data_IF_444732994407
#
_entry.id   IF_444732994407
#
_cell.length_a   1.000
_cell.length_b   1.000
_cell.length_c   1.000
_cell.angle_alpha   90.00
_cell.angle_beta   90.00
_cell.angle_gamma   90.00
#
_symmetry.space_group_name_H-M   'P 1'
#
loop_
_entity.id
_entity.type
_entity.pdbx_description
1 polymer ?
#
# COMPACT_ATOMS: atom_id res chain seq x y z
N UNK A 1 -12.61 3.68 -0.24
CA UNK A 1 -13.22 2.49 0.28
C UNK A 1 -14.36 2.82 0.09
N UNK A 2 -15.73 2.03 0.02
CA UNK A 2 -17.28 2.28 0.89
C UNK A 2 -17.26 1.96 2.30
N UNK A 3 -17.98 2.17 2.92
CA UNK A 3 -18.54 1.82 4.42
C UNK A 3 -19.20 0.61 4.40
N UNK A 4 -19.81 0.14 3.45
CA UNK A 4 -20.19 -0.84 3.23
C UNK A 4 -19.34 -2.45 2.98
N UNK A 5 -18.24 -2.37 1.71
CA UNK A 5 -17.03 -2.99 2.01
C UNK A 5 -16.32 -3.73 3.17
N UNK A 6 -16.22 -2.30 3.97
CA UNK A 6 -15.52 -2.91 5.45
C UNK A 6 -16.30 -4.11 6.21
N UNK A 7 -17.64 -3.22 6.63
CA UNK A 7 -18.71 -4.04 7.22
C UNK A 7 -18.81 -5.34 7.14
N UNK A 8 -18.41 -5.33 5.69
CA UNK A 8 -18.79 -6.66 4.87
C UNK A 8 -17.65 -7.73 4.91
N UNK A 9 -16.54 -7.49 5.23
CA UNK A 9 -15.46 -7.91 5.94
C UNK A 9 -15.06 -8.39 6.73
N UNK A 10 -15.85 -7.08 8.64
CA UNK A 10 -16.06 -7.37 9.52
C UNK A 10 -16.64 -8.25 10.26
N UNK A 11 -17.82 -8.34 9.55
CA UNK A 11 -19.29 -8.99 10.18
C UNK A 11 -19.31 -9.97 11.30
N UNK A 12 -17.84 -11.12 11.17
CA UNK A 12 -17.69 -11.26 12.06
C UNK A 12 -17.58 -10.70 13.43
N UNK A 13 -16.36 -9.94 13.45
CA UNK A 13 -16.12 -8.88 14.46
C UNK A 13 -17.14 -8.12 15.00
N UNK A 14 -17.51 -7.50 14.31
CA UNK A 14 -19.66 -6.81 14.34
C UNK A 14 -20.07 -7.48 15.54
N UNK A 15 -20.51 -8.96 14.88
CA UNK A 15 -21.46 -10.17 15.56
C UNK A 15 -20.94 -10.26 16.87
N UNK A 16 -19.57 -10.45 16.89
CA UNK A 16 -18.82 -10.86 18.38
C UNK A 16 -18.76 -9.71 19.14
N UNK A 17 -18.84 -8.22 18.60
CA UNK A 17 -19.05 -7.02 19.60
C UNK A 17 -20.52 -6.91 20.16
N UNK A 18 -21.48 -7.37 19.34
CA UNK A 18 -22.85 -7.05 19.77
C UNK A 18 -23.11 -8.51 20.83
N UNK A 19 -22.81 -9.79 20.61
CA UNK A 19 -23.26 -10.78 21.28
C UNK A 19 -22.14 -9.86 22.94
N UNK A 20 -20.83 -9.53 22.26
CA UNK A 20 -20.66 -9.33 23.85
C UNK A 20 -21.36 -8.41 24.54
N UNK A 21 -21.97 -7.50 24.35
CA UNK A 21 -22.58 -6.31 24.85
C UNK A 21 -24.38 -7.36 25.67
N UNK A 22 -24.65 -7.56 24.81
CA UNK A 22 -25.69 -8.63 24.96
C UNK A 22 -25.41 -9.30 26.17
N UNK A 23 -24.15 -9.66 26.24
CA UNK A 23 -23.65 -11.00 26.90
C UNK A 23 -23.39 -10.29 28.55
N UNK A 24 -22.60 -8.98 28.26
CA UNK A 24 -22.18 -7.71 29.71
C UNK A 24 -24.13 -7.23 30.13
N UNK A 25 -24.79 -6.98 29.22
CA UNK A 25 -26.22 -6.73 29.99
C UNK A 25 -26.73 -7.66 30.83
N UNK A 26 -27.08 -9.10 30.33
CA UNK A 26 -27.44 -10.23 30.68
C UNK A 26 -26.76 -10.67 32.18
N UNK A 27 -25.12 -10.45 32.09
CA UNK A 27 -24.83 -10.77 33.64
C UNK A 27 -25.03 -10.06 34.35
N UNK A 28 -24.61 -8.69 34.11
CA UNK A 28 -24.65 -7.62 35.49
C UNK A 28 -26.58 -7.54 35.78
N UNK A 29 -27.47 -8.28 34.99
CA UNK A 29 -29.06 -8.00 35.39
C UNK A 29 -29.04 -9.76 35.98
N UNK A 30 -28.04 -10.36 35.75
CA UNK A 30 -28.36 -11.73 36.95
C UNK A 30 -27.33 -11.11 38.22
N UNK A 31 -27.00 -10.32 37.88
CA UNK A 31 -26.01 -9.83 39.53
C UNK A 31 -27.40 -8.77 40.43
N UNK A 32 -28.44 -9.01 40.22
CA UNK A 32 -29.17 -7.90 40.89
C UNK A 32 -29.22 -6.74 40.80
N UNK A 33 -28.37 -5.78 40.04
CA UNK A 33 -28.07 -4.53 39.70
C UNK A 33 -29.65 -3.90 38.76
N UNK A 34 -30.01 -2.66 39.28
CA UNK A 34 -30.66 -1.68 39.04
C UNK A 34 -30.79 -1.81 37.25
N UNK A 35 -32.23 -2.48 36.22
CA UNK A 35 -31.97 -2.20 35.03
C UNK A 35 -31.53 -1.20 34.67
N UNK A 36 -31.14 -0.01 35.41
CA UNK A 36 -30.67 1.22 34.53
C UNK A 36 -29.21 0.84 34.69
N UNK A 37 -29.06 0.92 35.71
CA UNK A 37 -27.47 0.82 35.93
C UNK A 37 -26.60 -0.25 34.70
N UNK A 38 -27.26 -1.46 34.74
CA UNK A 38 -26.76 -2.44 33.29
C UNK A 38 -27.15 -2.07 32.17
N UNK A 39 -28.22 -1.08 31.62
CA UNK A 39 -28.12 -0.21 30.56
C UNK A 39 -27.17 0.69 30.38
N UNK A 40 -27.08 1.55 31.39
CA UNK A 40 -25.33 2.45 31.34
C UNK A 40 -24.25 1.54 30.71
N UNK A 41 -24.16 0.72 31.87
CA UNK A 41 -22.97 -0.02 31.45
C UNK A 41 -22.51 -0.63 29.81
N UNK A 42 -23.88 -0.87 29.78
CA UNK A 42 -23.92 -1.52 27.84
C UNK A 42 -23.79 -0.39 27.16
N UNK A 43 -24.19 0.40 27.55
CA UNK A 43 -24.07 1.97 26.50
C UNK A 43 -22.79 2.61 26.38
N UNK A 44 -21.90 2.33 27.43
CA UNK A 44 -20.34 2.79 27.65
C UNK A 44 -20.10 1.67 26.61
N UNK A 45 -20.04 0.20 27.34
CA UNK A 45 -19.65 -0.75 26.50
C UNK A 45 -19.40 -0.35 24.41
N UNK A 46 -20.78 -0.25 24.13
CA UNK A 46 -21.34 0.04 23.12
C UNK A 46 -20.27 1.12 22.73
N UNK A 47 -20.28 2.24 23.14
CA UNK A 47 -19.42 3.52 22.63
C UNK A 47 -18.22 2.98 22.17
N UNK A 48 -17.15 2.69 23.33
CA UNK A 48 -16.07 2.46 23.32
C UNK A 48 -15.89 1.32 22.12
N UNK A 49 -16.43 0.25 22.21
CA UNK A 49 -16.41 -0.73 21.00
C UNK A 49 -16.66 0.04 19.50
N UNK A 50 -17.93 1.26 19.31
CA UNK A 50 -17.64 1.89 18.04
C UNK A 50 -16.51 2.79 17.86
N UNK A 51 -16.04 3.30 19.32
CA UNK A 51 -15.33 4.07 19.01
C UNK A 51 -13.85 3.48 18.23
N UNK A 52 -13.09 1.75 18.65
CA UNK A 52 -12.37 1.43 18.52
C UNK A 52 -12.67 0.75 17.31
N UNK A 53 -13.73 0.76 16.76
CA UNK A 53 -13.63 -0.10 15.25
C UNK A 53 -13.58 1.12 14.51
N UNK A 54 -13.90 2.65 14.53
CA UNK A 54 -13.68 3.91 14.03
C UNK A 54 -12.52 3.81 13.43
N UNK A 55 -11.34 3.72 14.80
CA UNK A 55 -9.99 4.47 15.12
C UNK A 55 -9.45 3.11 13.60
N UNK A 56 -9.79 1.79 13.94
CA UNK A 56 -9.04 1.03 12.86
C UNK A 56 -9.42 1.50 11.83
N UNK A 57 -10.78 1.58 11.36
CA UNK A 57 -11.41 1.93 10.03
C UNK A 57 -10.36 3.26 9.35
N UNK A 58 -10.46 4.23 10.40
CA UNK A 58 -9.31 5.44 9.90
C UNK A 58 -8.17 5.33 9.54
N UNK A 59 -7.21 4.32 10.16
CA UNK A 59 -5.83 4.12 10.00
C UNK A 59 -5.88 3.24 9.03
N UNK A 60 -6.62 2.39 9.11
CA UNK A 60 -6.42 1.38 7.50
C UNK A 60 -7.24 2.19 6.07
N UNK A 61 -7.63 3.21 5.97
CA UNK A 61 -8.96 3.79 5.06
C UNK A 61 -7.25 4.33 3.91
N UNK A 62 -6.12 5.43 4.54
CA UNK A 62 -5.68 5.66 3.98
C UNK A 62 -4.82 5.08 2.93
N UNK A 63 -4.72 4.19 3.58
CA UNK A 63 -3.43 2.79 3.39
C UNK A 63 -4.00 2.58 2.33
N UNK A 64 -5.61 1.79 2.57
CA UNK A 64 -6.22 1.59 1.06
C UNK A 64 -6.59 2.27 -0.02
N UNK A 65 -7.00 3.21 0.17
CA UNK A 65 -6.77 4.31 -1.01
C UNK A 65 -5.56 4.16 -1.35
N UNK A 66 -4.76 4.73 -1.28
CA UNK A 66 -3.35 4.63 -1.67
C UNK A 66 -2.47 3.90 -2.82
N UNK A 67 -3.13 2.05 -1.64
CA UNK A 67 -2.85 1.19 -2.70
C UNK A 67 -4.02 1.11 -3.93
N UNK A 68 -5.43 1.42 -3.73
CA UNK A 68 -5.93 1.20 -4.91
C UNK A 68 -5.53 2.89 -6.03
N UNK A 69 -5.03 3.97 -5.86
CA UNK A 69 -4.47 4.79 -6.73
C UNK A 69 -2.83 4.02 -7.50
N UNK A 70 -2.22 3.25 -6.47
CA UNK A 70 -1.22 2.40 -7.10
C UNK A 70 -1.98 1.60 -8.54
N UNK A 71 -2.40 1.01 -7.90
CA UNK A 71 -3.70 -0.21 -8.82
C UNK A 71 -4.30 0.48 -10.33
N UNK A 72 -4.54 1.87 -9.99
CA UNK A 72 -5.02 2.59 -11.42
C UNK A 72 -4.48 3.42 -11.69
N UNK A 73 -3.14 3.75 -11.49
CA UNK A 73 -2.21 4.31 -11.78
C UNK A 73 -1.32 3.98 -13.20
N UNK A 74 -1.23 5.38 -14.38
CA UNK A 74 -0.77 4.67 -15.60
C UNK A 74 0.76 3.90 -15.38
N UNK A 75 1.32 3.41 -16.48
CA UNK A 75 2.53 2.41 -16.35
C UNK A 75 3.81 3.17 -15.92
N UNK A 76 3.76 4.55 -16.16
CA UNK A 76 5.25 5.65 -15.86
C UNK A 76 4.73 6.45 -14.23
N UNK A 77 3.45 6.25 -13.76
CA UNK A 77 3.25 6.82 -12.27
C UNK A 77 3.81 5.82 -11.68
N UNK A 78 2.97 4.21 -11.69
CA UNK A 78 2.85 3.57 -10.82
C UNK A 78 3.86 3.30 -9.53
N UNK A 79 5.52 3.44 -10.35
CA UNK A 79 6.76 3.00 -9.32
C UNK A 79 6.94 4.18 -8.78
N UNK A 80 6.27 5.78 -8.69
CA UNK A 80 6.16 6.98 -7.85
C UNK A 80 5.30 6.65 -6.84
N UNK A 81 4.05 6.74 -7.23
CA UNK A 81 2.84 6.64 -6.70
C UNK A 81 2.88 5.15 -5.50
N UNK A 82 3.80 4.10 -6.42
CA UNK A 82 3.74 3.30 -5.25
C UNK A 82 4.48 3.21 -4.04
N UNK A 83 6.10 4.16 -3.99
CA UNK A 83 6.73 4.40 -3.50
C UNK A 83 6.13 5.64 -1.94
N UNK A 84 5.15 6.43 -2.52
CA UNK A 84 4.53 7.29 -1.43
C UNK A 84 3.10 6.68 -0.78
N UNK A 85 2.91 5.95 -1.10
CA UNK A 85 2.04 5.07 0.27
C UNK A 85 2.17 4.62 1.71
N UNK A 86 1.49 5.45 1.87
CA UNK A 86 1.30 5.80 3.77
C UNK A 86 1.97 4.39 4.02
N UNK A 87 2.45 4.66 5.35
CA UNK A 87 3.08 3.39 6.16
C UNK A 87 1.58 3.04 7.08
N UNK A 88 1.65 1.67 6.90
CA UNK A 88 0.03 1.30 7.49
C UNK A 88 0.68 0.86 9.09
N UNK A 89 -0.25 0.97 9.96
CA UNK A 89 -0.40 1.10 11.60
C UNK A 89 -0.93 0.00 12.23
N UNK A 90 -1.23 -1.15 11.05
CA UNK A 90 -1.76 -2.22 11.62
C UNK A 90 -1.12 -3.77 10.63
N UNK A 91 -0.74 -4.92 10.96
CA UNK A 91 0.00 -5.66 10.96
C UNK A 91 -0.11 -6.31 9.77
N UNK A 92 -1.44 -6.17 9.40
CA UNK A 92 -1.81 -6.89 7.59
C UNK A 92 -1.57 -6.25 6.62
N UNK A 93 -1.30 -4.82 6.73
CA UNK A 93 -1.08 -3.36 6.03
C UNK A 93 0.65 -3.78 5.65
N UNK A 94 1.70 -3.89 7.10
CA UNK A 94 3.08 -4.04 7.18
C UNK A 94 3.63 -4.93 6.16
N UNK A 95 2.59 -5.92 6.30
CA UNK A 95 3.62 -7.28 5.31
C UNK A 95 2.51 -6.43 3.74
N UNK A 96 1.80 -6.07 3.41
CA UNK A 96 1.16 -5.53 1.99
C UNK A 96 2.58 -4.60 2.00
N UNK A 97 2.69 -3.52 2.35
CA UNK A 97 3.53 -2.50 2.27
C UNK A 97 5.15 -3.04 1.70
N UNK A 98 5.22 -4.15 2.81
CA UNK A 98 6.67 -4.26 2.60
C UNK A 98 7.20 -5.12 1.19
N UNK A 99 5.92 -6.21 0.84
CA UNK A 99 5.71 -6.40 -0.43
C UNK A 99 5.45 -6.09 -1.45
N UNK A 100 5.18 -4.67 -1.64
CA UNK A 100 4.93 -3.25 -2.61
C UNK A 100 5.99 -2.98 -2.17
N UNK A 101 7.09 -2.65 -1.36
CA UNK A 101 8.37 -1.50 -1.42
C UNK A 101 9.32 -2.98 -2.33
N UNK A 102 9.12 -4.05 -1.81
CA UNK A 102 10.55 -5.26 -2.42
C UNK A 102 10.24 -4.89 -3.88
N UNK A 103 9.14 -5.13 -4.18
CA UNK A 103 8.29 -5.00 -5.77
C UNK A 103 8.79 -4.03 -6.61
N UNK A 104 8.44 -2.72 -5.72
CA UNK A 104 8.90 -1.67 -6.29
C UNK A 104 10.40 -1.33 -6.22
N UNK A 105 11.20 -2.02 -5.62
CA UNK A 105 12.43 -1.52 -5.56
C UNK A 105 13.13 -2.88 -6.71
N UNK A 106 12.87 -3.45 -6.52
CA UNK A 106 13.40 -5.22 -8.15
C UNK A 106 13.17 -4.38 -9.37
N UNK A 107 11.61 -3.40 -9.64
CA UNK A 107 11.15 -3.00 -11.23
C UNK A 107 12.34 -1.62 -11.25
N UNK A 108 12.51 -0.94 -10.25
CA UNK A 108 13.16 0.15 -10.36
C UNK A 108 14.70 -0.26 -10.83
N UNK A 109 15.59 -1.68 -9.79
CA UNK A 109 16.86 -1.85 -10.17
C UNK A 109 17.03 -2.40 -12.36
N UNK A 110 15.08 -2.85 -12.08
CA UNK A 110 15.67 -3.84 -13.55
C UNK A 110 15.56 -2.30 -14.62
N UNK A 111 14.49 -1.16 -14.28
CA UNK A 111 14.49 0.04 -15.11
C UNK A 111 16.01 0.50 -14.94
N UNK A 112 16.86 0.55 -13.97
CA UNK A 112 18.39 0.90 -14.14
C UNK A 112 19.34 0.58 -14.77
N UNK A 113 19.08 -1.16 -15.06
CA UNK A 113 19.65 -1.46 -15.62
C UNK A 113 19.59 -1.56 -17.03
N UNK A 114 18.24 -1.92 -17.94
CA UNK A 114 18.10 -1.43 -18.70
C UNK A 114 18.84 -0.18 -19.50
N UNK A 115 18.25 0.93 -18.65
CA UNK A 115 19.08 2.19 -19.14
C UNK A 115 20.51 2.39 -19.04
N UNK A 116 21.11 1.67 -17.78
CA UNK A 116 22.54 1.45 -18.18
C UNK A 116 23.52 0.74 -19.05
N UNK A 117 22.38 -0.62 -20.01
CA UNK A 117 22.83 -1.07 -20.70
C UNK A 117 22.67 -0.60 -22.14
N UNK A 118 21.45 0.30 -22.49
CA UNK A 118 21.09 1.51 -23.77
C UNK A 118 22.48 2.20 -23.57
N UNK A 119 22.69 2.92 -22.59
CA UNK A 119 23.72 3.99 -22.55
C UNK A 119 25.39 3.34 -23.18
N UNK A 120 25.53 1.79 -22.31
CA UNK A 120 26.73 0.98 -23.27
C UNK A 120 26.62 0.89 -24.59
N UNK A 121 25.28 0.78 -25.07
CA UNK A 121 25.67 0.45 -26.50
C UNK A 121 25.67 1.88 -27.16
N UNK A 122 25.10 3.05 -26.58
CA UNK A 122 24.96 4.41 -27.58
C UNK A 122 26.64 4.53 -27.68
N UNK A 123 27.89 4.40 -26.25
CA UNK A 123 28.94 4.59 -25.86
C UNK A 123 29.87 3.58 -27.16
N UNK A 124 29.02 2.75 -27.31
CA UNK A 124 29.77 1.96 -28.50
C UNK A 124 29.51 2.17 -29.56
N UNK A 125 28.18 2.26 -30.16
CA UNK A 125 28.07 2.77 -31.37
C UNK A 125 28.99 4.14 -31.60
N UNK A 126 29.15 5.21 -30.43
CA UNK A 126 30.09 6.40 -30.68
C UNK A 126 31.18 6.01 -31.06
N UNK A 127 32.02 5.19 -30.23
CA UNK A 127 33.47 4.87 -30.35
C UNK A 127 33.39 3.92 -31.72
N UNK A 128 32.49 3.29 -32.05
CA UNK A 128 33.03 2.66 -33.56
C UNK A 128 32.68 3.59 -34.45
N UNK A 129 31.88 4.35 -34.70
CA UNK A 129 31.87 5.35 -35.95
C UNK A 129 33.01 6.67 -35.71
N UNK A 130 33.94 6.22 -34.46
CA UNK A 130 35.23 7.49 -34.42
C UNK A 130 36.23 6.49 -34.89
N UNK A 131 35.78 5.01 -35.05
CA UNK A 131 37.15 4.35 -35.23
C UNK A 131 36.67 4.17 -37.02
N UNK A 132 35.79 4.24 -37.13
CA UNK A 132 36.00 3.55 -38.83
C UNK A 132 36.20 5.27 -39.57
N UNK A 133 35.58 6.48 -38.85
CA UNK A 133 36.29 7.74 -39.43
C UNK A 133 37.83 8.30 -39.82
N UNK A 134 38.44 7.23 -38.92
CA UNK A 134 39.75 7.53 -39.09
C UNK A 134 40.63 7.34 -40.26
N UNK A 135 40.40 5.94 -40.57
CA UNK A 135 41.19 5.13 -41.87
C UNK A 135 40.72 5.67 -43.07
N UNK A 136 39.14 6.53 -42.83
CA UNK A 136 38.55 7.35 -44.58
C UNK A 136 39.49 8.26 -44.27
N UNK A 137 39.25 8.90 -43.58
CA UNK A 137 40.47 10.42 -43.53
C UNK A 137 41.89 9.98 -44.13
N UNK A 138 42.29 9.12 -43.33
CA UNK A 138 43.59 8.08 -44.09
C UNK A 138 43.35 8.19 -45.71
N UNK A 139 42.82 7.29 -45.98
CA UNK A 139 42.54 6.89 -47.39
C UNK A 139 42.39 8.15 -48.61
N UNK A 140 41.57 9.34 -47.84
CA UNK A 140 41.36 10.53 -48.25
C UNK A 140 42.56 11.06 -49.19
N UNK A 141 43.46 11.41 -47.63
CA UNK A 141 44.55 11.73 -47.67
C UNK A 141 46.09 11.23 -48.70
N UNK A 142 45.48 9.75 -49.32
CA UNK A 142 46.38 8.91 -49.56
C UNK A 142 46.10 9.05 -51.32
N UNK A 143 44.74 9.76 -51.68
CA UNK A 143 44.26 10.53 -53.14
C UNK A 143 44.17 11.23 -53.04
N UNK A 144 44.65 12.10 -52.59
CA UNK A 144 44.92 13.63 -52.83
C UNK A 144 46.21 13.90 -53.03
#
# INVERSE_FOLDING_TARGET
>A
MSIETYLRSHVVSLLLCVLSVIATYFLVRVLDAAGDAALLIALIQALFLIAAGLFNWFSGRRFWEGLVEVADAPAGEVLSLASNVVEPEFAEGVIVKRALDNTTHAANAMVGSLNAGQNDYREFIESWVHEIKTPLAAANLMIE
#
